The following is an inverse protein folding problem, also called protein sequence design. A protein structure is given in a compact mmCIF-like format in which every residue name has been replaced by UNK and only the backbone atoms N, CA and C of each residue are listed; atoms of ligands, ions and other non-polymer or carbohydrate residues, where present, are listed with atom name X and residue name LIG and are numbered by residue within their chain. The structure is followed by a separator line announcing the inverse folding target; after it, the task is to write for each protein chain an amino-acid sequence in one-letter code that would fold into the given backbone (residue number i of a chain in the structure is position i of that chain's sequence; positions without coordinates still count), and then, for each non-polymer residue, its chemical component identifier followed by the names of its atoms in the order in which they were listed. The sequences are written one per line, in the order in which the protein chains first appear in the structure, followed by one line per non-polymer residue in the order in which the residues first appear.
data_IF_219223675886
#
_entry.id   IF_219223675886
#
_cell.length_a   1.000
_cell.length_b   1.000
_cell.length_c   1.000
_cell.angle_alpha   90.00
_cell.angle_beta   90.00
_cell.angle_gamma   90.00
#
_symmetry.space_group_name_H-M   'P 1'
#
loop_
_entity.id
_entity.type
_entity.pdbx_description
1 polymer ?
#
# COMPACT_ATOMS: atom_id res chain seq x y z
N UNK A 1 -30.08 -22.89 16.11
CA UNK A 1 -29.60 -23.16 14.18
C UNK A 1 -28.33 -22.47 14.61
N UNK A 2 -27.60 -23.81 15.53
CA UNK A 2 -25.37 -23.40 15.84
C UNK A 2 -25.02 -23.11 14.42
N UNK A 3 -25.74 -24.21 13.13
CA UNK A 3 -24.65 -23.41 11.80
C UNK A 3 -24.98 -22.40 11.23
N UNK A 4 -26.25 -21.72 11.25
CA UNK A 4 -26.77 -20.88 10.71
C UNK A 4 -25.74 -19.74 11.72
N UNK A 5 -25.85 -19.72 12.88
CA UNK A 5 -24.88 -18.80 13.68
C UNK A 5 -23.23 -18.54 13.52
N UNK A 6 -22.98 -20.05 13.15
CA UNK A 6 -21.22 -20.05 12.76
C UNK A 6 -21.19 -20.11 11.25
N UNK A 7 -21.94 -19.65 10.22
CA UNK A 7 -21.88 -19.10 9.18
C UNK A 7 -22.03 -17.62 9.31
N UNK A 8 -22.55 -16.83 9.59
CA UNK A 8 -23.17 -15.70 9.99
C UNK A 8 -22.14 -15.06 10.65
N UNK A 9 -21.34 -15.31 11.52
CA UNK A 9 -19.98 -15.61 11.92
C UNK A 9 -18.73 -15.28 11.43
N UNK A 10 -18.92 -16.46 10.70
CA UNK A 10 -17.69 -16.68 9.90
C UNK A 10 -17.70 -15.56 8.79
N UNK A 11 -18.98 -14.74 8.09
CA UNK A 11 -19.03 -13.68 7.22
C UNK A 11 -18.72 -12.36 7.48
N UNK A 12 -19.09 -12.46 9.02
CA UNK A 12 -18.75 -11.07 9.53
C UNK A 12 -17.07 -10.81 10.08
N UNK A 13 -16.81 -11.61 10.60
CA UNK A 13 -15.28 -11.57 10.33
C UNK A 13 -14.41 -11.19 9.24
N UNK A 14 -14.78 -12.46 7.88
CA UNK A 14 -13.98 -12.08 6.74
C UNK A 14 -14.25 -10.53 6.52
N UNK A 15 -15.22 -9.83 6.75
CA UNK A 15 -15.72 -8.72 6.06
C UNK A 15 -15.11 -7.80 6.89
N UNK A 16 -15.07 -7.59 8.60
CA UNK A 16 -13.86 -6.86 9.38
C UNK A 16 -12.35 -7.04 8.70
N UNK A 17 -12.35 -8.46 8.24
CA UNK A 17 -10.78 -8.50 7.77
C UNK A 17 -10.32 -8.31 6.50
N UNK A 18 -11.17 -7.78 5.75
CA UNK A 18 -11.05 -7.46 4.13
C UNK A 18 -11.22 -5.42 4.47
N UNK A 19 -12.02 -5.10 5.65
CA UNK A 19 -12.26 -3.74 5.94
C UNK A 19 -10.85 -3.29 6.19
N UNK A 20 -10.11 -4.12 7.27
CA UNK A 20 -8.61 -3.89 7.76
C UNK A 20 -7.57 -4.13 6.58
N UNK A 21 -8.00 -4.79 5.59
CA UNK A 21 -7.48 -4.78 4.23
C UNK A 21 -6.81 -3.70 3.38
N UNK A 22 -8.27 -3.30 3.34
CA UNK A 22 -8.32 -2.13 2.66
C UNK A 22 -7.82 -0.84 3.18
N UNK A 23 -8.29 -0.70 4.89
CA UNK A 23 -7.55 0.58 5.38
C UNK A 23 -6.26 0.61 5.32
N UNK A 24 -5.29 -0.58 5.81
CA UNK A 24 -3.82 -0.61 5.50
C UNK A 24 -3.58 -0.66 4.25
N UNK A 25 -3.99 -0.87 3.02
CA UNK A 25 -3.63 -0.63 1.80
C UNK A 25 -3.47 1.34 1.58
N UNK A 26 -4.79 1.63 2.03
CA UNK A 26 -4.90 3.32 1.86
C UNK A 26 -3.76 3.89 2.77
N UNK A 27 -3.45 3.50 4.39
CA UNK A 27 -2.71 3.74 4.74
C UNK A 27 -1.28 3.58 3.69
N UNK A 28 -1.51 3.01 3.21
CA UNK A 28 0.54 2.27 2.37
C UNK A 28 0.26 3.31 1.39
N UNK A 29 -1.19 3.83 0.66
CA UNK A 29 -0.84 4.82 -0.59
C UNK A 29 -0.48 6.64 -0.07
N UNK A 30 -0.71 6.32 1.32
CA UNK A 30 -0.71 7.72 1.79
C UNK A 30 0.30 8.18 2.83
N UNK A 31 1.13 7.10 3.49
CA UNK A 31 1.87 7.12 4.31
C UNK A 31 3.67 6.94 3.52
N UNK A 32 3.40 5.99 2.07
CA UNK A 32 4.57 5.48 1.17
C UNK A 32 5.35 4.18 1.72
N UNK A 33 4.81 3.57 3.14
CA UNK A 33 5.95 2.60 3.62
C UNK A 33 5.79 1.39 3.25
N UNK A 34 7.53 0.08 3.16
CA UNK A 34 7.07 -1.01 3.15
C UNK A 34 6.02 -1.77 4.15
N UNK A 35 5.27 -2.75 3.27
CA UNK A 35 4.67 -3.40 4.74
C UNK A 35 4.74 -4.15 5.86
N UNK A 36 6.49 -4.14 5.91
CA UNK A 36 7.14 -4.72 7.43
C UNK A 36 7.15 -3.25 8.13
N UNK A 37 6.88 -2.39 7.80
CA UNK A 37 7.15 -1.12 8.25
C UNK A 37 6.13 -0.68 8.84
N UNK A 38 4.82 -0.86 7.71
CA UNK A 38 3.53 -0.65 8.41
C UNK A 38 2.64 -1.22 9.75
N UNK A 39 2.83 -2.53 9.53
CA UNK A 39 2.57 -3.54 10.71
C UNK A 39 3.01 -3.01 11.75
N UNK A 40 4.13 -2.11 11.94
CA UNK A 40 4.94 -1.49 13.23
C UNK A 40 3.98 -0.41 13.39
N UNK A 41 3.23 0.24 12.79
CA UNK A 41 2.69 1.30 13.18
C UNK A 41 2.22 1.45 15.03
N UNK A 42 2.67 2.09 15.54
CA UNK A 42 2.11 2.66 16.70
C UNK A 42 1.81 4.37 16.98
N UNK A 43 1.66 4.63 18.20
CA UNK A 43 0.74 6.50 18.39
C UNK A 43 2.35 6.88 18.81
N UNK A 44 3.42 6.06 18.57
CA UNK A 44 4.50 7.45 19.19
C UNK A 44 5.37 7.32 17.97
N UNK A 45 5.09 6.83 16.79
CA UNK A 45 5.45 7.40 15.49
C UNK A 45 4.81 8.75 14.84
N UNK A 46 3.74 9.17 15.79
CA UNK A 46 2.96 10.11 15.06
C UNK A 46 3.54 11.76 16.19
N UNK A 47 4.28 12.72 15.30
CA UNK A 47 4.50 13.62 16.06
C UNK A 47 4.41 14.93 14.87
N UNK A 48 4.52 16.13 15.67
CA UNK A 48 4.62 17.11 14.97
C UNK A 48 3.49 17.35 13.54
N UNK A 49 2.68 16.63 13.70
CA UNK A 49 1.93 16.68 11.94
C UNK A 49 2.01 15.58 11.09
N UNK A 50 3.22 14.49 11.51
CA UNK A 50 3.66 13.73 10.60
C UNK A 50 3.74 12.43 11.34
N UNK A 51 4.60 11.54 10.33
CA UNK A 51 4.68 10.00 10.08
C UNK A 51 6.01 9.87 10.62
N UNK A 52 6.92 9.41 11.49
CA UNK A 52 7.99 9.14 11.46
C UNK A 52 8.39 7.72 11.81
N UNK A 53 9.23 6.71 11.10
CA UNK A 53 9.64 4.82 11.46
C UNK A 53 11.18 5.49 10.91
N UNK A 54 12.04 4.11 12.01
CA UNK A 54 12.99 3.50 11.41
C UNK A 54 12.62 2.42 10.18
N UNK A 55 13.14 2.31 9.13
CA UNK A 55 12.85 0.95 8.16
C UNK A 55 13.37 -0.03 8.70
N UNK A 56 13.24 -1.07 8.92
CA UNK A 56 13.11 -2.44 9.10
C UNK A 56 14.21 -3.35 8.40
N UNK A 57 14.32 -3.09 7.13
CA UNK A 57 15.00 -3.51 6.26
C UNK A 57 16.48 -2.47 6.17
N UNK A 58 15.87 -0.88 5.80
CA UNK A 58 17.44 -0.69 5.98
C UNK A 58 17.92 0.39 6.65
N UNK A 59 16.79 0.55 7.81
CA UNK A 59 17.97 1.22 9.28
C UNK A 59 17.31 2.77 8.74
N UNK A 60 17.26 3.40 7.47
CA UNK A 60 16.71 4.68 7.03
C UNK A 60 15.53 5.42 7.99
N UNK A 61 16.26 6.26 8.90
CA UNK A 61 14.60 7.03 9.73
C UNK A 61 14.11 7.93 7.99
N UNK A 62 13.00 7.73 8.22
CA UNK A 62 11.91 8.11 7.17
C UNK A 62 10.97 8.90 8.12
N UNK A 63 10.47 10.53 7.73
CA UNK A 63 9.73 11.35 8.19
C UNK A 63 8.43 11.87 6.68
N UNK A 64 6.96 11.73 7.34
CA UNK A 64 6.14 11.97 5.83
C UNK A 64 5.28 12.92 6.76
N UNK A 65 5.46 14.38 6.45
CA UNK A 65 4.47 15.52 6.64
C UNK A 65 2.85 15.01 6.20
N UNK A 66 1.73 14.86 7.08
CA UNK A 66 0.86 13.43 6.86
C UNK A 66 0.24 14.65 5.54
N UNK A 67 0.04 16.55 6.26
CA UNK A 67 -0.73 17.32 5.35
C UNK A 67 0.03 17.32 4.09
N UNK A 68 1.47 17.68 3.74
CA UNK A 68 1.49 17.54 2.48
C UNK A 68 1.82 16.45 1.57
N UNK A 69 2.55 15.40 2.30
CA UNK A 69 2.50 14.09 1.47
C UNK A 69 1.68 13.27 0.91
N UNK A 70 0.82 13.29 2.27
CA UNK A 70 -0.74 12.04 2.16
C UNK A 70 -1.14 12.89 0.78
N UNK A 71 -1.40 11.51 0.39
CA UNK A 71 -2.66 12.19 -1.68
C UNK A 71 -3.84 12.55 -0.56
N UNK A 72 -4.72 11.68 0.88
CA UNK A 72 -5.85 12.37 1.31
C UNK A 72 -5.26 12.84 3.11
N UNK A 73 -4.77 13.66 3.14
CA UNK A 73 -4.67 13.66 4.97
C UNK A 73 -6.03 13.32 6.05
N UNK A 74 -7.04 13.38 5.23
CA UNK A 74 -8.12 13.90 6.14
C UNK A 74 -8.64 12.03 5.91
N UNK A 75 -8.69 11.48 5.10
CA UNK A 75 -8.94 10.06 5.04
C UNK A 75 -7.70 9.32 5.94
N UNK A 76 -6.44 9.65 5.83
CA UNK A 76 -5.50 9.09 6.73
C UNK A 76 -5.30 9.25 8.05
N UNK A 77 -5.50 10.68 8.22
CA UNK A 77 -6.28 11.20 9.75
C UNK A 77 -7.68 10.11 10.54
N UNK A 78 -8.45 10.04 9.98
CA UNK A 78 -9.88 9.16 10.00
C UNK A 78 -9.43 7.78 10.32
N UNK A 79 -8.53 7.23 8.83
CA UNK A 79 -8.10 5.55 9.54
C UNK A 79 -7.10 5.42 10.63
N UNK A 80 -6.09 6.46 11.01
CA UNK A 80 -5.49 5.98 12.25
C UNK A 80 -6.80 6.22 13.48
N UNK A 81 -7.39 7.62 13.79
CA UNK A 81 -7.96 7.55 14.94
C UNK A 81 -8.91 6.13 14.95
N UNK A 82 -9.48 5.82 13.72
CA UNK A 82 -10.28 4.59 13.53
C UNK A 82 -9.81 3.47 14.94
N UNK A 83 -8.11 3.02 14.37
CA UNK A 83 -7.35 2.05 14.87
C UNK A 83 -6.36 2.59 16.11
N UNK A 84 -6.64 3.72 16.96
CA UNK A 84 -6.66 4.05 17.72
C UNK A 84 -4.47 4.85 17.49
N UNK A 85 -4.73 4.86 15.94
CA UNK A 85 -2.90 5.25 15.84
C UNK A 85 -2.22 3.66 15.76
N UNK A 86 -2.81 2.88 15.38
CA UNK A 86 -2.12 0.95 15.41
C UNK A 86 -2.30 1.03 13.99
N UNK A 87 -1.56 -0.37 13.28
CA UNK A 87 -1.69 -1.05 12.41
C UNK A 87 -3.12 -1.56 12.10
N UNK A 88 -4.02 -0.82 11.07
CA UNK A 88 -5.06 -2.01 11.25
C UNK A 88 -4.91 -3.29 10.53
N UNK A 89 -3.89 -4.03 10.12
CA UNK A 89 -3.95 -5.05 9.53
C UNK A 89 -2.31 -5.58 10.21
N UNK A 90 -2.18 -6.78 11.20
CA UNK A 90 -0.80 -7.16 11.10
C UNK A 90 -0.17 -8.44 11.03
N UNK A 91 -1.26 -9.31 9.74
CA UNK A 91 -0.98 -10.83 9.79
C UNK A 91 0.10 -10.86 8.60
N UNK A 92 0.34 -11.92 8.31
CA UNK A 92 1.40 -12.18 7.44
C UNK A 92 1.68 -11.43 5.77
N UNK A 93 2.26 -11.58 4.94
CA UNK A 93 1.97 -10.22 4.24
C UNK A 93 1.92 -11.23 2.93
N UNK A 94 1.70 -12.48 2.61
CA UNK A 94 1.20 -13.63 2.01
C UNK A 94 -0.22 -13.79 2.05
N UNK A 95 -0.81 -14.03 3.66
CA UNK A 95 -2.28 -13.50 3.47
C UNK A 95 -3.19 -12.17 3.35
N UNK A 96 -1.90 -11.39 3.80
CA UNK A 96 -2.41 -9.92 3.16
C UNK A 96 -2.86 -9.46 1.74
N UNK A 97 -1.80 -9.90 1.05
CA UNK A 97 -2.11 -9.91 -0.78
C UNK A 97 -3.23 -11.05 -1.04
N UNK A 98 -3.10 -11.78 -0.42
CA UNK A 98 -4.52 -12.84 -0.97
C UNK A 98 -6.00 -11.99 -0.36
N UNK A 99 -6.06 -11.42 1.15
CA UNK A 99 -7.44 -10.81 1.03
C UNK A 99 -7.18 -9.26 0.36
N UNK A 100 -6.14 -8.61 -0.09
CA UNK A 100 -6.33 -7.63 -0.70
C UNK A 100 -6.74 -8.07 -2.40
N UNK A 101 -6.34 -9.33 -3.27
CA UNK A 101 -6.61 -9.20 -4.12
C UNK A 101 -8.26 -9.76 -4.11
N UNK A 102 -9.00 -10.84 -2.76
CA UNK A 102 -10.56 -10.67 -2.94
C UNK A 102 -10.73 -9.47 -2.59
N UNK A 103 -10.53 -8.46 -1.71
CA UNK A 103 -11.17 -7.57 -2.01
C UNK A 103 -11.18 -6.36 -3.64
N UNK A 104 -10.11 -6.38 -4.05
CA UNK A 104 -10.31 -5.95 -5.45
C UNK A 104 -11.34 -6.46 -6.52
N UNK A 105 -10.78 -7.71 -6.26
CA UNK A 105 -12.04 -8.52 -7.17
C UNK A 105 -13.78 -8.08 -7.04
N UNK A 106 -14.11 -7.84 -5.63
CA UNK A 106 -15.23 -7.26 -5.68
C UNK A 106 -15.84 -5.70 -5.62
N UNK A 107 -14.30 -4.94 -5.79
CA UNK A 107 -14.51 -3.63 -5.60
C UNK A 107 -14.97 -2.69 -7.34
N UNK A 108 -15.02 -3.69 -8.19
CA UNK A 108 -15.24 -2.93 -9.58
C UNK A 108 -14.59 -3.98 -11.10
N UNK A 109 -14.73 -3.42 -12.06
CA UNK A 109 -14.87 -3.86 -13.18
C UNK A 109 -13.12 -3.81 -13.62
N UNK A 110 -13.04 -2.36 -12.99
CA UNK A 110 -11.97 -1.92 -13.65
C UNK A 110 -10.57 -2.80 -12.97
N UNK A 111 -10.70 -3.54 -12.19
CA UNK A 111 -9.91 -4.43 -11.52
C UNK A 111 -10.04 -5.79 -12.47
N UNK A 112 -10.87 -6.33 -12.97
CA UNK A 112 -10.80 -7.14 -13.95
C UNK A 112 -10.49 -7.18 -14.87
N UNK A 113 -9.81 -6.08 -15.53
CA UNK A 113 -9.41 -5.99 -16.68
C UNK A 113 -8.26 -6.86 -17.27
N UNK A 114 -7.76 -7.60 -18.47
CA UNK A 114 -6.75 -8.53 -18.40
C UNK A 114 -5.55 -7.76 -18.69
N UNK A 115 -4.64 -7.93 -18.59
CA UNK A 115 -3.01 -6.97 -18.87
C UNK A 115 -2.66 -8.26 -19.10
N UNK A 116 -1.62 -8.11 -20.30
CA UNK A 116 -0.78 -8.46 -20.86
C UNK A 116 0.65 -8.29 -20.71
N UNK A 117 1.46 -9.47 -20.09
CA UNK A 117 2.41 -9.44 -19.45
C UNK A 117 3.38 -9.81 -20.45
N UNK A 118 5.10 -9.38 -20.76
CA UNK A 118 5.79 -10.40 -21.20
C UNK A 118 7.10 -10.31 -20.51
N UNK A 119 6.96 -11.30 -19.97
CA UNK A 119 8.34 -11.92 -19.06
C UNK A 119 9.28 -12.22 -20.18
N UNK A 120 10.83 -11.87 -19.52
CA UNK A 120 11.52 -12.31 -20.49
C UNK A 120 12.46 -13.77 -19.59
N UNK A 121 12.13 -14.68 -20.07
CA UNK A 121 13.38 -15.37 -19.06
C UNK A 121 14.10 -16.48 -20.25
N UNK A 122 15.06 -16.47 -19.49
CA UNK A 122 16.42 -16.78 -19.84
C UNK A 122 16.23 -16.62 -21.66
N UNK A 123 16.54 -15.29 -21.89
CA UNK A 123 16.34 -14.59 -23.75
C UNK A 123 14.95 -15.17 -24.21
N UNK A 124 13.87 -15.80 -23.99
CA UNK A 124 12.98 -16.16 -24.40
C UNK A 124 11.78 -15.33 -23.94
N UNK A 125 10.81 -14.43 -24.44
CA UNK A 125 9.96 -13.59 -24.35
C UNK A 125 8.85 -14.48 -24.03
N UNK A 126 8.34 -14.52 -22.86
CA UNK A 126 6.61 -15.64 -22.55
C UNK A 126 5.71 -14.10 -22.19
N UNK A 127 4.60 -14.41 -22.82
CA UNK A 127 3.12 -13.89 -22.55
C UNK A 127 2.56 -14.47 -21.72
N UNK A 128 2.48 -13.70 -20.65
CA UNK A 128 1.36 -14.10 -19.75
C UNK A 128 0.28 -12.89 -19.26
N UNK A 129 -1.31 -13.57 -19.20
CA UNK A 129 -2.16 -12.94 -18.92
C UNK A 129 -2.52 -13.08 -17.68
N UNK A 130 -3.01 -11.56 -17.08
CA UNK A 130 -3.27 -11.79 -15.95
C UNK A 130 -4.68 -10.48 -15.57
N UNK A 131 -5.14 -10.85 -14.59
CA UNK A 131 -6.09 -9.46 -14.33
C UNK A 131 -5.41 -8.62 -13.48
N UNK A 132 -5.76 -7.26 -13.89
CA UNK A 132 -5.04 -6.66 -13.05
C UNK A 132 -5.29 -6.20 -11.61
N UNK A 133 -6.21 -6.99 -10.75
CA UNK A 133 -6.35 -7.15 -9.72
C UNK A 133 -4.88 -8.15 -8.69
N UNK A 134 -4.74 -9.22 -9.56
CA UNK A 134 -3.68 -10.10 -9.17
C UNK A 134 -2.12 -9.20 -9.80
N UNK A 135 -1.81 -8.07 -10.05
CA UNK A 135 -1.10 -7.27 -9.90
C UNK A 135 -0.69 -6.34 -8.92
N UNK A 136 -1.54 -5.78 -8.21
CA UNK A 136 -1.66 -5.02 -7.03
C UNK A 136 -1.07 -6.33 -5.83
N UNK A 137 -0.35 -6.19 -5.10
CA UNK A 137 0.37 -5.83 -4.14
C UNK A 137 0.64 -5.10 -2.79
N UNK A 138 0.72 -5.06 -1.74
CA UNK A 138 1.44 -4.44 -0.48
C UNK A 138 2.48 -3.15 -1.13
N UNK A 139 3.69 -3.45 -2.09
CA UNK A 139 3.96 -2.74 -3.06
C UNK A 139 3.73 -1.58 -3.85
N UNK A 140 2.50 -1.80 -4.38
CA UNK A 140 1.40 -1.14 -5.05
C UNK A 140 1.43 0.06 -4.25
N UNK A 141 1.29 -0.16 -3.57
CA UNK A 141 0.46 1.16 -2.62
C UNK A 141 1.84 1.90 -1.91
N UNK A 142 2.94 1.62 -1.93
CA UNK A 142 4.22 2.33 -1.90
C UNK A 142 4.35 3.17 -2.91
N UNK A 143 4.00 2.66 -4.27
CA UNK A 143 4.68 3.09 -5.32
C UNK A 143 3.43 3.99 -6.17
N UNK A 144 2.28 3.73 -5.54
CA UNK A 144 0.95 4.99 -5.77
C UNK A 144 1.66 6.24 -4.82
N UNK A 145 2.19 5.84 -3.51
CA UNK A 145 2.56 7.34 -3.36
C UNK A 145 3.32 7.86 -3.76
N UNK A 146 4.66 7.10 -4.44
CA UNK A 146 5.24 7.88 -5.28
C UNK A 146 5.45 8.26 -6.39
N UNK A 147 4.48 7.62 -6.73
CA UNK A 147 4.04 8.28 -8.09
C UNK A 147 3.11 9.51 -8.14
N UNK A 148 2.15 9.20 -7.46
CA UNK A 148 1.15 10.76 -7.31
C UNK A 148 1.62 11.81 -6.80
N UNK A 149 2.77 11.32 -5.32
CA UNK A 149 3.65 12.79 -5.17
C UNK A 149 4.56 13.34 -6.39
N UNK A 150 5.14 12.13 -7.09
CA UNK A 150 6.00 13.30 -8.35
C UNK A 150 4.52 13.99 -9.03
N UNK A 151 3.74 13.33 -9.57
CA UNK A 151 2.74 13.90 -10.44
C UNK A 151 2.36 14.98 -9.62
N UNK A 152 1.96 15.34 -8.37
CA UNK A 152 2.19 16.96 -7.54
C UNK A 152 3.16 17.42 -7.22
N UNK A 153 4.33 17.47 -8.72
CA UNK A 153 5.75 18.03 -8.47
C UNK A 153 6.00 18.42 -7.18
N UNK A 154 5.85 17.35 -5.89
CA UNK A 154 6.50 17.65 -5.05
C UNK A 154 8.20 17.01 -5.29
N UNK A 155 8.84 17.96 -4.91
CA UNK A 155 10.49 17.94 -5.12
C UNK A 155 10.46 16.44 -4.61
N UNK A 156 11.72 15.63 -5.49
CA UNK A 156 12.20 14.39 -5.43
C UNK A 156 12.58 13.96 -3.98
N UNK A 157 13.84 14.94 -3.35
CA UNK A 157 14.36 14.73 -1.99
C UNK A 157 13.18 14.59 -1.28
N UNK A 158 12.15 15.07 -1.09
CA UNK A 158 11.54 14.92 -0.09
C UNK A 158 10.32 14.05 -0.05
N UNK A 159 10.03 13.15 -1.03
CA UNK A 159 9.63 11.83 -1.65
C UNK A 159 10.85 10.81 -1.28
N UNK A 160 11.79 10.80 -1.24
CA UNK A 160 13.07 9.97 -1.57
C UNK A 160 13.18 9.83 0.19
N UNK A 161 12.90 11.01 1.13
CA UNK A 161 13.12 11.03 2.49
C UNK A 161 11.91 10.41 2.71
N UNK A 162 11.05 10.59 2.45
CA UNK A 162 9.65 9.71 3.00
C UNK A 162 9.55 8.63 2.90
N UNK A 163 10.13 8.24 1.92
CA UNK A 163 9.93 6.47 1.09
C UNK A 163 11.24 5.71 1.27
N UNK A 164 12.29 6.32 1.72
CA UNK A 164 14.01 6.05 2.51
C UNK A 164 14.48 5.37 1.16
N UNK A 165 14.60 5.68 0.16
CA UNK A 165 15.07 5.23 -0.88
C UNK A 165 16.88 5.90 -0.60
N UNK A 166 17.49 5.18 -0.63
CA UNK A 166 19.12 5.79 -1.04
C UNK A 166 19.59 6.10 -1.72
N UNK A 167 18.93 5.82 -3.26
CA UNK A 167 19.28 6.32 -4.29
C UNK A 167 18.04 6.69 -5.27
N UNK A 168 18.31 8.06 -6.08
CA UNK A 168 17.48 8.64 -7.24
C UNK A 168 17.42 7.69 -8.38
N UNK A 169 18.48 7.35 -8.74
CA UNK A 169 18.38 5.89 -9.77
C UNK A 169 17.42 4.80 -9.40
N UNK A 170 17.33 4.18 -8.23
CA UNK A 170 16.22 3.20 -7.64
C UNK A 170 14.69 3.67 -7.69
N UNK A 171 15.08 4.89 -7.02
CA UNK A 171 13.13 5.65 -6.90
C UNK A 171 13.07 5.91 -8.65
N UNK A 172 13.64 6.17 -9.41
CA UNK A 172 12.81 6.53 -10.93
C UNK A 172 12.92 4.94 -11.34
N UNK A 173 13.34 4.02 -11.23
CA UNK A 173 12.91 2.75 -11.83
C UNK A 173 11.71 2.53 -11.12
N UNK A 174 11.16 3.02 -9.85
CA UNK A 174 10.11 2.51 -8.56
C UNK A 174 8.94 3.27 -9.30
N UNK A 175 8.95 4.34 -9.59
CA UNK A 175 7.62 5.55 -9.93
C UNK A 175 7.39 4.64 -11.40
N UNK A 176 5.76 4.53 -11.31
CA UNK A 176 5.40 3.89 -13.28
C UNK A 176 4.80 5.06 -13.76
N UNK A 177 5.53 6.34 -14.10
CA UNK A 177 5.63 7.46 -14.82
C UNK A 177 6.52 7.05 -15.66
N UNK A 178 6.04 7.41 -17.25
CA UNK A 178 6.59 7.43 -18.47
C UNK A 178 6.86 9.02 -18.72
N UNK A 179 7.66 9.42 -18.77
CA UNK A 179 7.97 11.07 -19.31
C UNK A 179 8.01 11.16 -20.67
N UNK A 180 7.27 10.56 -21.35
CA UNK A 180 6.17 10.34 -23.01
C UNK A 180 4.91 10.72 -22.82
N UNK A 181 4.88 12.31 -22.44
CA UNK A 181 3.26 12.91 -22.74
C UNK A 181 3.24 14.01 -22.20
#
# INVERSE_FOLDING_TARGET
NFRAKKVVKLRKNKIETLERVRDMFVLGCNLGQRYSDLVRISPENFKNGGFSIVQQKTGNKCFVPINTLSIDARITFAILEKYNYHAPYTGDINNYNSYLHQLLYHIGEDFLEEIHIDNKINGVIMRETKRRYQLISSHSARRSFATINTLRNIPRSKILRATGHSSEKAFVRYICYDEEN
#
